data_IF_512838151073
#
_entry.id   IF_512838151073
#
_cell.length_a   1.000
_cell.length_b   1.000
_cell.length_c   1.000
_cell.angle_alpha   90.00
_cell.angle_beta   90.00
_cell.angle_gamma   90.00
#
_symmetry.space_group_name_H-M   'P 1'
#
loop_
_entity.id
_entity.type
_entity.pdbx_description
1 polymer ?
#
# COMPACT_ATOMS: atom_id res chain seq x y z
N UNK A 1 -6.50 -18.84 -6.46
CA UNK A 1 -6.45 -18.31 -5.35
C UNK A 1 -7.37 -17.02 -4.51
N UNK A 2 -6.93 -17.12 -3.35
CA UNK A 2 -8.09 -15.83 -2.80
C UNK A 2 -7.00 -14.64 -2.65
N UNK A 3 -7.25 -13.42 -1.70
CA UNK A 3 -5.99 -12.54 -1.85
C UNK A 3 -5.70 -12.00 -3.58
N UNK A 4 -6.50 -12.28 -4.39
CA UNK A 4 -5.96 -11.63 -5.80
C UNK A 4 -7.13 -10.62 -6.27
N UNK A 5 -7.16 -8.98 -5.92
CA UNK A 5 -7.79 -8.31 -6.60
C UNK A 5 -9.02 -8.30 -5.45
N UNK A 6 -8.88 -9.16 -4.30
CA UNK A 6 -9.91 -9.10 -3.63
C UNK A 6 -10.85 -8.05 -2.49
N UNK A 7 -11.57 -7.59 -2.77
CA UNK A 7 -12.33 -6.44 -2.04
C UNK A 7 -12.47 -6.77 -0.92
N UNK A 8 -11.87 -6.51 0.42
CA UNK A 8 -11.88 -6.56 1.71
C UNK A 8 -12.92 -5.45 2.40
N UNK A 9 -13.74 -4.60 1.63
CA UNK A 9 -14.05 -3.64 2.61
C UNK A 9 -14.39 -2.81 1.47
N UNK A 10 -15.84 -2.48 1.27
CA UNK A 10 -16.32 -1.25 0.65
C UNK A 10 -17.44 -0.26 1.38
N UNK A 11 -16.83 0.91 2.00
CA UNK A 11 -17.69 1.63 2.89
C UNK A 11 -17.07 3.22 2.72
N UNK A 12 -18.03 4.03 3.51
CA UNK A 12 -17.84 4.82 3.13
C UNK A 12 -17.73 5.78 1.53
N UNK A 13 -18.16 4.98 0.40
CA UNK A 13 -17.49 5.34 -1.01
C UNK A 13 -15.77 4.96 -1.00
N UNK A 14 -15.03 4.48 -0.04
CA UNK A 14 -13.67 4.13 -0.31
C UNK A 14 -13.56 2.47 -0.45
N UNK A 15 -12.87 1.67 -1.45
CA UNK A 15 -13.06 0.83 -1.78
C UNK A 15 -11.51 -0.03 -0.87
N UNK A 16 -11.55 -0.92 -0.34
CA UNK A 16 -10.32 -1.76 0.15
C UNK A 16 -9.71 -3.02 -0.42
N UNK A 17 -9.04 -3.31 -1.50
CA UNK A 17 -8.63 -4.38 -2.22
C UNK A 17 -7.10 -4.79 -1.51
N UNK A 18 -7.90 -6.10 -1.04
CA UNK A 18 -5.91 -6.89 -0.87
C UNK A 18 -5.88 -7.94 -1.80
N UNK A 19 -4.57 -7.54 -1.92
CA UNK A 19 -3.75 -8.63 -3.63
C UNK A 19 -2.30 -9.34 -2.50
N UNK A 20 -2.18 -10.57 -3.41
CA UNK A 20 -1.10 -11.11 -2.81
C UNK A 20 0.48 -10.44 -3.68
N UNK A 21 0.38 -9.48 -4.52
CA UNK A 21 1.58 -9.36 -5.23
C UNK A 21 2.75 -9.09 -3.92
N UNK A 22 3.73 -9.77 -4.51
CA UNK A 22 5.01 -9.70 -4.10
C UNK A 22 6.25 -10.05 -5.09
N UNK A 23 6.09 -9.08 -6.06
CA UNK A 23 6.90 -9.18 -7.00
C UNK A 23 6.26 -7.68 -8.00
N UNK A 24 7.85 -6.79 -8.85
CA UNK A 24 7.53 -5.56 -9.52
C UNK A 24 6.40 -6.02 -10.53
N UNK A 25 6.61 -6.57 -11.61
CA UNK A 25 5.54 -6.72 -11.99
C UNK A 25 4.08 -6.80 -11.88
N UNK A 26 3.52 -8.12 -10.58
CA UNK A 26 2.46 -8.71 -10.29
C UNK A 26 2.08 -6.93 -9.60
N UNK A 27 2.87 -6.31 -9.16
CA UNK A 27 2.69 -5.03 -8.45
C UNK A 27 2.07 -4.02 -9.45
N UNK A 28 2.22 -3.99 -10.87
CA UNK A 28 1.82 -3.27 -11.73
C UNK A 28 0.77 -3.95 -12.55
N UNK A 29 1.26 -5.34 -12.62
CA UNK A 29 -0.29 -5.46 -13.43
C UNK A 29 -1.60 -5.56 -12.16
N UNK A 30 -1.10 -5.33 -11.08
CA UNK A 30 -2.53 -4.81 -10.07
C UNK A 30 -3.04 -3.63 -10.33
N UNK A 31 -2.14 -2.96 -9.79
CA UNK A 31 -2.40 -1.18 -10.38
C UNK A 31 -2.97 -1.11 -11.06
N UNK A 32 -2.64 -1.55 -12.63
CA UNK A 32 -2.80 -0.75 -13.99
C UNK A 32 -4.27 -1.57 -14.03
N UNK A 33 -4.91 -3.36 -13.45
CA UNK A 33 -6.24 -3.57 -13.46
C UNK A 33 -7.24 -2.46 -12.59
N UNK A 34 -6.44 -2.22 -11.70
CA UNK A 34 -7.11 -1.37 -10.75
C UNK A 34 -7.68 -0.26 -11.41
N UNK A 35 -6.89 0.51 -11.88
CA UNK A 35 -6.81 2.16 -12.53
C UNK A 35 -8.11 1.68 -13.91
N UNK A 36 -7.92 0.45 -14.33
CA UNK A 36 -8.91 -0.22 -15.32
C UNK A 36 -10.47 -0.22 -14.87
N UNK A 37 -10.81 -0.80 -13.64
CA UNK A 37 -11.65 -1.57 -12.81
C UNK A 37 -12.56 -0.02 -12.27
N UNK A 38 -11.51 0.84 -11.69
CA UNK A 38 -12.29 1.38 -11.29
C UNK A 38 -11.89 3.30 -11.72
N UNK A 39 -12.20 3.54 -13.27
CA UNK A 39 -11.14 4.97 -14.14
C UNK A 39 -11.95 5.65 -12.75
N UNK A 40 -10.84 7.00 -12.75
CA UNK A 40 -11.04 8.20 -12.60
C UNK A 40 -11.07 8.63 -10.85
N UNK A 41 -10.81 7.00 -10.36
CA UNK A 41 -10.62 7.32 -8.59
C UNK A 41 -8.95 7.41 -8.17
N UNK A 42 -9.22 7.69 -7.09
CA UNK A 42 -7.96 8.09 -6.62
C UNK A 42 -7.82 6.82 -5.93
N UNK A 43 -6.14 6.29 -6.59
CA UNK A 43 -5.50 4.85 -6.22
C UNK A 43 -4.49 4.96 -5.51
N UNK A 44 -4.65 4.24 -3.92
CA UNK A 44 -3.78 4.06 -2.80
C UNK A 44 -2.89 3.30 -3.14
N UNK A 45 -1.69 2.69 -3.44
CA UNK A 45 -1.01 1.64 -2.98
C UNK A 45 -0.55 1.36 -1.41
N UNK A 46 -0.37 0.61 -0.72
CA UNK A 46 0.10 0.55 0.97
C UNK A 46 0.81 -0.75 0.64
N UNK A 47 2.35 -0.22 0.42
CA UNK A 47 3.13 -2.10 0.15
C UNK A 47 3.64 -2.56 1.89
N UNK A 48 3.75 -3.66 2.30
CA UNK A 48 4.80 -4.23 2.98
C UNK A 48 5.59 -5.16 2.45
N UNK A 49 6.67 -4.34 2.33
CA UNK A 49 8.19 -5.30 1.62
C UNK A 49 8.65 -6.65 2.41
N UNK A 50 7.74 -8.14 1.78
CA UNK A 50 8.27 -8.66 2.89
C UNK A 50 8.69 -10.55 2.36
N UNK A 51 8.46 -10.66 1.20
CA UNK A 51 8.89 -11.69 0.04
C UNK A 51 10.40 -11.04 -0.20
N UNK A 52 11.05 -12.27 -0.26
CA UNK A 52 12.19 -12.12 -0.65
C UNK A 52 12.84 -11.24 -1.56
N UNK A 53 11.93 -11.15 -2.58
CA UNK A 53 12.17 -10.10 -3.51
C UNK A 53 11.89 -9.00 -3.40
N UNK A 54 10.84 -8.46 -2.54
CA UNK A 54 10.15 -7.08 -2.42
C UNK A 54 11.43 -6.56 -1.61
N UNK A 55 11.93 -7.63 -0.14
CA UNK A 55 12.93 -7.17 0.67
C UNK A 55 14.19 -6.69 0.12
N UNK A 56 14.61 -6.92 -0.55
CA UNK A 56 16.03 -6.60 -2.09
C UNK A 56 16.01 -5.35 -2.41
N UNK A 57 17.37 -5.01 -2.53
CA UNK A 57 17.86 -3.81 -2.70
C UNK A 57 17.63 -3.94 -4.49
N UNK A 58 17.92 -4.99 -4.77
CA UNK A 58 18.06 -4.81 -6.15
C UNK A 58 16.83 -5.02 -7.19
N UNK A 59 15.59 -5.07 -6.82
CA UNK A 59 14.40 -4.52 -7.09
C UNK A 59 13.67 -2.93 -7.02
N UNK A 60 14.67 -2.18 -6.67
CA UNK A 60 14.39 -1.01 -6.09
C UNK A 60 14.12 0.03 -7.14
N UNK A 61 14.36 -0.43 -8.80
CA UNK A 61 14.05 0.79 -10.09
C UNK A 61 12.51 0.15 -10.15
N UNK A 62 13.10 -0.86 -10.49
CA UNK A 62 11.04 -1.76 -10.78
C UNK A 62 9.94 -1.79 -9.63
N UNK A 63 10.88 -1.64 -8.69
CA UNK A 63 9.87 -1.34 -7.55
C UNK A 63 9.11 0.13 -7.66
N UNK A 64 9.60 0.67 -7.82
CA UNK A 64 9.34 2.46 -8.08
C UNK A 64 8.60 2.58 -9.41
N UNK A 65 9.08 1.73 -10.44
CA UNK A 65 8.31 1.77 -11.55
C UNK A 65 7.53 1.26 -11.72
N UNK A 66 6.75 0.21 -10.44
CA UNK A 66 5.62 -0.62 -10.96
C UNK A 66 4.74 0.13 -9.59
N UNK A 67 5.23 1.04 -8.76
CA UNK A 67 4.51 1.84 -7.36
C UNK A 67 3.91 3.16 -8.09
N UNK A 68 4.67 3.82 -9.15
CA UNK A 68 4.24 4.70 -9.98
C UNK A 68 3.14 4.46 -10.99
N UNK A 69 2.27 3.13 -10.86
CA UNK A 69 1.31 3.41 -11.55
C UNK A 69 0.00 3.92 -9.97
N UNK A 70 0.08 4.06 -9.37
CA UNK A 70 -0.67 4.80 -8.27
C UNK A 70 -0.85 6.62 -7.80
N UNK A 71 -1.94 7.19 -7.43
CA UNK A 71 -1.53 8.21 -6.91
C UNK A 71 -1.20 8.81 -5.62
N UNK A 72 -1.16 7.42 -4.83
CA UNK A 72 -0.56 7.77 -3.38
C UNK A 72 0.30 6.52 -3.50
N UNK A 73 1.51 6.67 -2.76
CA UNK A 73 1.93 5.14 -2.00
C UNK A 73 2.33 5.71 -1.09
N UNK A 74 2.06 4.02 -0.31
CA UNK A 74 2.51 4.44 1.65
C UNK A 74 3.58 3.02 1.78
N UNK A 75 4.39 3.46 2.04
CA UNK A 75 5.69 1.95 2.22
C UNK A 75 5.46 1.87 3.21
N UNK A 76 5.54 0.87 4.27
CA UNK A 76 5.82 0.02 5.41
C UNK A 76 7.16 -0.51 5.18
N UNK A 77 7.87 -0.25 6.70
CA UNK A 77 9.26 -1.16 7.30
C UNK A 77 9.27 -2.09 6.63
N UNK A 78 10.85 -2.92 6.19
CA UNK A 78 11.08 -3.71 5.57
C UNK A 78 10.80 -4.65 6.84
N UNK A 79 9.88 -5.85 6.43
CA UNK A 79 9.46 -6.92 7.13
C UNK A 79 10.27 -8.04 7.66
N UNK A 80 11.48 -7.89 8.76
CA UNK A 80 12.60 -8.84 9.04
C UNK A 80 13.76 -8.36 8.60
N UNK A 81 13.77 -7.22 8.51
CA UNK A 81 15.14 -6.49 7.20
C UNK A 81 16.11 -7.54 7.66
N UNK A 82 16.09 -7.68 9.38
CA UNK A 82 17.88 -8.40 9.88
C UNK A 82 18.30 -9.46 8.85
N UNK A 83 17.01 -9.80 8.60
CA UNK A 83 17.42 -11.05 7.92
C UNK A 83 18.40 -11.50 6.22
N UNK A 84 18.64 -10.03 5.80
CA UNK A 84 19.17 -9.69 4.64
C UNK A 84 20.46 -8.73 5.22
N UNK A 85 21.71 -9.32 4.27
CA UNK A 85 22.66 -8.35 5.00
C UNK A 85 22.37 -6.77 4.24
N UNK A 86 23.09 -6.06 5.46
CA UNK A 86 22.48 -4.70 4.86
C UNK A 86 22.96 -4.03 3.62
N UNK A 87 23.64 -4.78 3.06
CA UNK A 87 24.31 -3.87 1.40
C UNK A 87 23.45 -4.88 0.75
N UNK A 88 22.87 -5.79 0.91
CA UNK A 88 21.66 -5.92 -0.27
C UNK A 88 20.49 -5.80 0.47
N UNK A 89 20.02 -5.19 1.03
CA UNK A 89 19.07 -4.54 1.90
C UNK A 89 17.94 -3.50 1.06
N UNK A 90 16.52 -3.76 0.83
CA UNK A 90 16.29 -2.58 0.17
C UNK A 90 15.89 -1.32 1.29
N UNK A 91 16.35 -0.42 0.82
CA UNK A 91 16.54 0.78 1.46
C UNK A 91 15.11 1.54 1.39
N UNK A 92 13.85 1.50 2.32
CA UNK A 92 12.52 2.36 1.66
C UNK A 92 12.27 3.65 1.40
N UNK A 93 13.55 4.49 2.48
CA UNK A 93 13.91 5.54 2.46
C UNK A 93 14.30 6.21 0.89
N UNK A 94 14.97 5.66 0.18
CA UNK A 94 15.76 5.48 -0.93
C UNK A 94 14.29 5.54 -2.24
N UNK A 95 13.65 4.60 -1.65
CA UNK A 95 12.48 3.82 -2.63
C UNK A 95 11.60 5.40 -2.97
N UNK A 96 11.37 5.63 -1.63
CA UNK A 96 10.22 7.09 -1.26
C UNK A 96 10.73 8.05 -2.38
N UNK A 97 11.84 8.57 -1.91
CA UNK A 97 12.85 9.88 -2.64
C UNK A 97 12.20 9.53 -3.89
N UNK A 98 13.15 8.02 -4.60
CA UNK A 98 12.81 7.87 -5.82
C UNK A 98 11.09 8.04 -6.61
N UNK A 99 10.09 7.72 -6.12
CA UNK A 99 8.76 7.91 -6.25
C UNK A 99 8.86 9.64 -5.93
N UNK A 100 9.23 10.32 -5.39
CA UNK A 100 8.76 11.66 -4.68
C UNK A 100 9.53 12.43 -6.35
N UNK A 101 10.38 12.10 -6.70
CA UNK A 101 11.68 12.43 -7.52
C UNK A 101 10.62 12.05 -9.14
N UNK A 102 9.82 10.95 -9.28
CA UNK A 102 8.77 11.19 -10.45
C UNK A 102 7.41 11.93 -10.15
N UNK A 103 7.79 12.51 -9.30
CA UNK A 103 5.72 13.44 -9.20
C UNK A 103 5.01 12.55 -8.35
N UNK A 104 5.41 11.20 -7.60
CA UNK A 104 4.57 10.35 -7.31
C UNK A 104 4.27 10.66 -5.39
N UNK A 105 3.55 11.37 -4.92
CA UNK A 105 3.32 11.34 -3.61
C UNK A 105 4.01 9.85 -2.60
N UNK A 106 4.92 9.82 -2.21
CA UNK A 106 5.07 8.67 -1.33
C UNK A 106 5.81 9.27 -0.18
N UNK A 107 5.28 7.95 1.11
CA UNK A 107 5.66 8.52 2.69
C UNK A 107 6.07 6.84 2.53
N UNK A 108 7.03 6.46 3.61
CA UNK A 108 7.63 5.66 4.61
C UNK A 108 7.07 5.69 5.90
N UNK A 109 6.24 4.99 6.48
CA UNK A 109 5.38 4.95 7.73
C UNK A 109 6.00 3.56 8.30
N UNK A 110 6.07 3.64 9.78
CA UNK A 110 6.41 2.07 10.19
C UNK A 110 5.68 1.18 10.34
N UNK A 111 4.36 1.15 10.77
CA UNK A 111 3.42 -0.25 11.36
C UNK A 111 2.42 -0.37 10.92
N UNK A 112 1.68 -1.63 10.64
CA UNK A 112 0.15 -0.97 9.89
C UNK A 112 -0.80 0.19 11.01
N UNK A 113 -0.30 -0.34 12.31
CA UNK A 113 -0.98 1.08 12.93
C UNK A 113 -0.47 2.21 12.96
N UNK A 114 0.53 3.24 12.38
CA UNK A 114 1.08 3.79 11.91
C UNK A 114 0.37 4.61 10.58
N UNK A 115 0.48 3.60 9.99
CA UNK A 115 -0.16 3.98 8.42
C UNK A 115 -1.80 4.17 8.68
N UNK A 116 -2.53 3.28 9.65
CA UNK A 116 -3.42 3.39 9.41
C UNK A 116 -4.15 4.86 10.10
N UNK A 117 -3.54 5.32 11.27
CA UNK A 117 -3.38 6.84 11.80
C UNK A 117 -3.21 7.71 10.72
N UNK A 118 -2.05 7.55 10.00
CA UNK A 118 -1.61 9.08 9.37
C UNK A 118 -2.96 8.89 7.75
N UNK A 119 -2.99 7.64 7.40
CA UNK A 119 -3.92 7.61 6.07
C UNK A 119 -5.35 8.31 6.33
N UNK A 120 -6.29 7.73 7.23
CA UNK A 120 -7.38 7.11 7.51
C UNK A 120 -8.43 9.50 7.64
N UNK A 121 -7.79 10.00 8.03
CA UNK A 121 -7.78 11.31 7.74
C UNK A 121 -7.92 11.80 6.20
N UNK A 122 -7.26 11.21 5.33
CA UNK A 122 -6.47 11.92 4.39
C UNK A 122 -7.75 10.80 2.83
N UNK A 123 -8.34 9.89 3.56
CA UNK A 123 -9.16 9.19 2.54
C UNK A 123 -10.44 9.67 2.21
N UNK A 124 -10.85 9.66 1.45
CA UNK A 124 -12.12 10.57 0.70
C UNK A 124 -12.86 9.54 0.09
N UNK A 125 -14.16 9.63 -0.13
CA UNK A 125 -15.40 8.95 -1.01
C UNK A 125 -14.74 8.99 -2.59
N UNK A 126 -13.82 7.57 -2.92
CA UNK A 126 -13.82 7.39 -4.34
C UNK A 126 -12.72 7.21 -4.42
N UNK A 127 -12.31 7.12 -3.26
CA UNK A 127 -10.76 6.53 -3.04
C UNK A 127 -10.56 4.66 -3.00
N UNK A 128 -9.98 3.99 -3.81
CA UNK A 128 -9.40 2.76 -4.02
C UNK A 128 -8.14 2.48 -3.64
N UNK A 129 -7.62 1.77 -2.32
CA UNK A 129 -6.89 1.70 -1.44
C UNK A 129 -6.77 -0.08 -1.64
N UNK A 130 -5.46 -0.09 -2.51
CA UNK A 130 -4.75 -1.41 -2.41
C UNK A 130 -3.74 -1.78 -1.66
N UNK A 131 -4.36 -2.86 -0.84
CA UNK A 131 -3.12 -3.22 0.31
C UNK A 131 -2.39 -4.59 -0.67
N UNK A 132 -0.92 -4.59 -0.48
CA UNK A 132 0.23 -5.15 -1.37
C UNK A 132 1.11 -5.31 -0.13
N UNK A 133 0.83 -7.18 0.22
CA UNK A 133 1.15 -7.90 1.12
C UNK A 133 1.26 -9.38 1.14
N UNK A 134 1.81 -10.23 1.01
CA UNK A 134 1.86 -11.33 1.16
C UNK A 134 2.25 -12.23 2.51
N UNK A 135 1.50 -11.44 3.69
CA UNK A 135 1.22 -11.97 4.78
C UNK A 135 0.13 -11.32 5.05
N UNK A 136 0.63 -11.20 7.03
CA UNK A 136 -0.73 -10.37 7.55
C UNK A 136 -0.86 -8.80 7.68
N UNK A 137 0.54 -8.15 7.32
CA UNK A 137 0.45 -6.89 7.74
C UNK A 137 -0.16 -6.18 8.79
N UNK A 138 -0.01 -6.93 9.99
CA UNK A 138 -0.15 -6.36 11.37
C UNK A 138 -1.69 -6.26 11.51
N UNK A 139 -2.27 -6.68 10.61
CA UNK A 139 -3.85 -6.97 10.79
C UNK A 139 -4.16 -5.83 10.07
N UNK A 140 -3.60 -4.99 9.33
CA UNK A 140 -4.34 -3.40 8.65
C UNK A 140 -5.57 -4.02 7.54
N UNK A 141 -5.76 -5.51 7.78
CA UNK A 141 -7.00 -5.67 6.52
C UNK A 141 -8.14 -5.39 7.67
N UNK A 142 -8.09 -5.40 8.87
CA UNK A 142 -9.61 -5.04 10.17
C UNK A 142 -9.40 -3.86 10.35
N UNK A 143 -8.25 -3.37 10.56
CA UNK A 143 -8.02 -2.11 11.34
C UNK A 143 -7.95 -0.72 10.53
N UNK A 144 -8.00 -1.12 9.58
CA UNK A 144 -8.28 0.16 8.86
C UNK A 144 -9.73 0.38 8.05
N UNK A 145 -10.43 -0.75 8.10
CA UNK A 145 -12.01 -0.49 8.41
C UNK A 145 -12.24 -0.25 9.49
N UNK A 146 -12.07 -0.75 10.26
CA UNK A 146 -12.30 -0.30 11.71
C UNK A 146 -12.64 1.31 12.29
N UNK A 147 -11.36 1.67 11.65
CA UNK A 147 -10.57 3.09 11.84
C UNK A 147 -11.39 4.32 11.42
N UNK A 148 -11.47 3.63 9.62
CA UNK A 148 -12.62 3.76 8.79
C UNK A 148 -13.99 4.58 9.06
N UNK A 149 -14.38 3.56 9.90
CA UNK A 149 -16.07 3.58 10.11
C UNK A 149 -15.72 4.39 11.60
N UNK A 150 -15.31 4.12 12.71
CA UNK A 150 -14.98 4.95 13.70
C UNK A 150 -14.88 6.46 13.55
N UNK A 151 -14.05 6.86 12.47
CA UNK A 151 -13.86 8.75 12.48
C UNK A 151 -15.21 8.86 11.58
N UNK A 152 -15.86 7.88 10.74
CA UNK A 152 -17.13 8.43 10.64
C UNK A 152 -18.45 8.69 11.32
N UNK A 153 -18.30 7.78 12.04
CA UNK A 153 -19.34 7.44 13.15
C UNK A 153 -19.39 8.93 13.77
N UNK A 154 -17.61 9.47 14.27
CA UNK A 154 -17.45 10.11 15.17
C UNK A 154 -17.81 11.91 14.20
N UNK A 155 -17.82 11.82 12.92
CA UNK A 155 -18.43 12.79 12.28
C UNK A 155 -19.86 13.12 12.06
N UNK A 156 -20.65 12.09 12.11
CA UNK A 156 -21.90 11.98 12.16
C UNK A 156 -22.61 12.20 13.42
N UNK A 157 -21.60 11.78 14.71
CA UNK A 157 -22.81 12.18 15.76
C UNK A 157 -22.26 14.01 16.25
N UNK A 158 -21.22 14.32 15.71
CA UNK A 158 -20.63 15.45 15.81
C UNK A 158 -21.85 17.25 15.63
#
# INVERSE_FOLDING_TARGET
MKRRLEVKAALHGITIIDDFAHHPTAISGTLRALRTRYPGRRLWAILEPRSNTLRRKVFETELAESLGNADQVVLAAVFKSDAIPAAERLDPAALTERLRAHGVPARLLGSADDIVAAIVPELRSGDVVAILSNGGFGGIYEKLPASLHAIHEAATTA
#
